data_IF_498413570488
#
_entry.id   IF_498413570488
#
_cell.length_a   1.000
_cell.length_b   1.000
_cell.length_c   1.000
_cell.angle_alpha   90.00
_cell.angle_beta   90.00
_cell.angle_gamma   90.00
#
_symmetry.space_group_name_H-M   'P 1'
#
loop_
_entity.id
_entity.type
_entity.pdbx_description
1 polymer ?
#
# COMPACT_ATOMS: atom_id res chain seq x y z
N UNK A 1 15.86 11.05 12.94
CA UNK A 1 15.90 10.79 12.14
C UNK A 1 16.00 11.39 10.80
N UNK A 2 17.17 11.60 9.84
CA UNK A 2 18.05 12.11 9.24
C UNK A 2 17.04 11.72 7.95
N UNK A 3 16.41 12.48 7.33
CA UNK A 3 15.60 12.22 6.13
C UNK A 3 16.61 12.31 5.14
N UNK A 4 16.94 11.43 3.83
CA UNK A 4 18.05 11.46 3.05
C UNK A 4 17.13 12.43 2.01
N UNK A 5 17.90 13.18 1.48
CA UNK A 5 17.18 14.42 0.49
C UNK A 5 18.46 14.25 -0.55
N UNK A 6 17.41 14.00 -1.54
CA UNK A 6 18.28 14.28 -2.74
C UNK A 6 18.29 16.11 -3.69
N UNK A 7 18.74 16.44 -4.01
CA UNK A 7 19.10 18.00 -4.71
C UNK A 7 18.84 18.07 -6.26
N UNK A 8 18.59 18.48 -6.78
CA UNK A 8 18.48 18.97 -8.01
C UNK A 8 19.83 18.90 -8.98
N UNK A 9 20.58 19.35 -9.72
CA UNK A 9 19.92 18.62 -11.02
C UNK A 9 19.43 17.06 -10.89
N UNK A 10 17.93 17.22 -11.45
CA UNK A 10 17.26 15.82 -11.64
C UNK A 10 17.21 14.83 -13.25
N UNK A 11 18.02 13.97 -13.31
CA UNK A 11 17.53 12.90 -14.25
C UNK A 11 16.36 13.23 -15.06
N UNK A 12 16.27 13.40 -16.49
CA UNK A 12 14.78 12.71 -16.56
C UNK A 12 14.18 11.92 -16.28
N UNK A 13 14.42 10.79 -15.61
CA UNK A 13 13.99 9.65 -15.16
C UNK A 13 13.45 9.60 -13.34
N UNK A 14 14.18 10.61 -13.06
CA UNK A 14 13.79 11.07 -11.51
C UNK A 14 12.89 11.73 -11.97
N UNK A 15 12.90 13.09 -12.64
CA UNK A 15 11.88 13.78 -12.72
C UNK A 15 10.38 13.16 -13.10
N UNK A 16 10.50 12.03 -13.91
CA UNK A 16 9.41 11.09 -14.58
C UNK A 16 8.70 10.06 -12.78
N UNK A 17 9.79 9.67 -12.27
CA UNK A 17 9.53 9.56 -11.00
C UNK A 17 8.67 10.66 -10.07
N UNK A 18 9.05 11.69 -9.88
CA UNK A 18 8.82 12.49 -9.06
C UNK A 18 7.28 12.95 -9.37
N UNK A 19 7.06 13.29 -10.82
CA UNK A 19 5.77 13.98 -11.18
C UNK A 19 4.77 12.75 -11.29
N UNK A 20 5.07 11.20 -11.11
CA UNK A 20 4.04 10.57 -11.45
C UNK A 20 3.69 10.11 -9.89
N UNK A 21 4.64 10.17 -8.44
CA UNK A 21 4.08 10.28 -7.33
C UNK A 21 3.47 10.88 -6.83
N UNK A 22 3.35 12.25 -6.98
CA UNK A 22 2.56 13.21 -6.55
C UNK A 22 0.95 13.23 -8.02
N UNK A 23 1.30 12.57 -8.88
CA UNK A 23 -0.09 12.20 -9.71
C UNK A 23 -1.29 11.35 -9.36
N UNK A 24 -0.61 10.58 -8.48
CA UNK A 24 -0.87 9.12 -7.77
C UNK A 24 -2.20 10.40 -6.63
N UNK A 25 -1.86 10.95 -5.82
CA UNK A 25 -2.91 12.03 -4.94
C UNK A 25 -2.66 10.80 -3.39
N UNK A 26 -1.90 9.80 -3.31
CA UNK A 26 -1.79 9.49 -2.39
C UNK A 26 -1.14 9.30 -1.40
N UNK A 27 -0.29 10.43 -1.86
CA UNK A 27 0.60 10.99 -0.82
C UNK A 27 0.50 12.46 -0.48
N UNK A 28 0.89 13.27 0.82
CA UNK A 28 1.59 14.60 0.93
C UNK A 28 2.49 15.22 0.00
N UNK A 29 1.34 15.93 -1.25
CA UNK A 29 2.12 16.15 -2.20
C UNK A 29 3.45 17.39 -1.85
N UNK A 30 4.45 17.58 -2.86
CA UNK A 30 5.27 18.81 -2.58
C UNK A 30 4.71 19.81 -3.28
N UNK A 31 3.98 20.74 -1.68
CA UNK A 31 3.12 22.07 -2.23
C UNK A 31 3.89 23.59 -2.46
N UNK A 32 3.13 24.22 -3.06
CA UNK A 32 4.29 25.56 -3.28
C UNK A 32 3.88 25.71 -2.09
N UNK A 33 5.08 26.52 -1.59
CA UNK A 33 5.47 27.57 -0.28
C UNK A 33 5.41 29.19 -0.75
N UNK A 34 4.47 29.18 -1.57
CA UNK A 34 4.13 30.93 -2.28
C UNK A 34 2.83 31.14 -1.99
N UNK A 35 2.48 32.24 -1.89
CA UNK A 35 1.17 33.05 -1.83
C UNK A 35 0.28 33.00 -2.53
N UNK A 36 -0.54 32.09 -2.55
CA UNK A 36 -1.73 31.68 -3.46
C UNK A 36 -3.01 32.26 -2.90
N UNK A 37 -3.67 32.66 -3.61
CA UNK A 37 -5.04 32.72 -3.03
C UNK A 37 -5.84 30.96 -3.16
N UNK A 38 -6.06 30.30 -1.81
CA UNK A 38 -6.51 29.66 -1.08
C UNK A 38 -5.65 28.19 -1.20
N UNK A 39 -5.97 26.80 -1.59
CA UNK A 39 -5.30 25.35 -1.46
C UNK A 39 -4.03 25.96 -2.00
N UNK A 40 -2.44 26.04 -1.74
CA UNK A 40 -1.38 25.90 -2.70
C UNK A 40 -1.74 24.56 -3.72
N UNK A 41 -0.83 24.82 -4.82
CA UNK A 41 -0.96 24.05 -5.52
C UNK A 41 0.13 23.04 -5.39
N UNK A 42 0.16 21.88 -6.13
CA UNK A 42 1.28 21.10 -5.76
C UNK A 42 2.40 21.52 -7.41
N UNK A 43 3.42 21.06 -6.84
CA UNK A 43 4.53 21.63 -7.37
C UNK A 43 4.66 20.47 -8.68
N UNK A 44 5.77 21.08 -9.87
CA UNK A 44 6.26 20.10 -10.89
C UNK A 44 7.21 19.87 -10.97
N UNK A 45 7.80 18.28 -11.00
CA UNK A 45 9.20 18.38 -11.29
C UNK A 45 9.86 18.57 -12.83
N UNK A 46 11.24 19.52 -12.12
CA UNK A 46 11.85 19.76 -13.62
C UNK A 46 13.22 18.92 -13.15
N UNK A 47 13.97 18.82 -14.33
CA UNK A 47 15.52 19.06 -14.12
C UNK A 47 16.03 19.93 -13.19
N UNK A 48 15.91 21.12 -13.36
CA UNK A 48 16.19 22.27 -11.90
C UNK A 48 15.61 22.24 -10.72
N UNK A 49 14.50 21.24 -10.78
CA UNK A 49 14.35 21.07 -9.24
C UNK A 49 12.51 21.53 -9.25
N UNK A 50 11.99 21.36 -8.46
CA UNK A 50 10.02 21.43 -8.34
C UNK A 50 9.86 23.40 -8.48
N UNK A 51 9.03 23.37 -9.26
CA UNK A 51 8.37 25.10 -9.84
C UNK A 51 6.53 24.56 -9.45
N UNK A 52 6.28 25.88 -9.20
CA UNK A 52 4.90 26.20 -9.27
C UNK A 52 4.33 26.35 -10.80
N UNK A 53 2.91 25.36 -10.67
CA UNK A 53 2.29 25.99 -12.01
C UNK A 53 1.70 26.40 -12.45
N UNK A 54 1.42 27.93 -11.12
CA UNK A 54 0.85 28.66 -11.48
C UNK A 54 1.76 29.97 -12.47
N UNK A 55 1.47 30.80 -13.21
CA UNK A 55 2.27 31.16 -13.98
C UNK A 55 2.60 32.71 -13.38
N UNK A 56 2.09 32.98 -12.01
CA UNK A 56 2.56 34.33 -11.41
C UNK A 56 3.11 33.85 -10.37
N UNK A 57 3.64 32.82 -9.66
CA UNK A 57 4.55 32.30 -9.18
C UNK A 57 5.75 31.79 -9.78
N UNK A 58 6.73 32.54 -8.57
CA UNK A 58 7.74 31.64 -9.15
C UNK A 58 8.80 31.02 -7.99
N UNK A 59 7.98 30.54 -6.90
CA UNK A 59 8.75 29.83 -5.67
C UNK A 59 9.33 28.44 -6.74
N UNK A 60 10.19 28.29 -6.13
CA UNK A 60 11.66 26.77 -6.90
C UNK A 60 11.70 26.24 -5.14
N UNK A 61 11.65 24.91 -5.13
CA UNK A 61 12.85 24.36 -4.60
C UNK A 61 13.42 22.90 -4.97
N UNK A 62 14.43 22.93 -4.87
CA UNK A 62 15.90 21.93 -5.30
C UNK A 62 15.75 20.56 -4.88
N UNK A 63 14.96 20.25 -3.50
CA UNK A 63 15.12 19.23 -2.87
C UNK A 63 13.50 18.05 -3.01
N UNK A 64 14.21 17.24 -2.93
CA UNK A 64 13.34 16.33 -3.22
C UNK A 64 13.66 14.72 -1.85
N UNK A 65 12.57 14.08 -1.45
CA UNK A 65 13.43 12.86 -0.60
C UNK A 65 13.48 11.58 -1.79
N UNK A 66 14.99 11.48 -1.04
CA UNK A 66 15.89 9.83 -1.90
C UNK A 66 14.47 9.28 -2.53
N UNK A 67 13.83 8.06 -1.05
CA UNK A 67 12.62 7.41 -1.47
C UNK A 67 12.08 7.62 -2.83
N UNK A 68 11.37 9.19 -3.34
CA UNK A 68 10.55 9.09 -4.71
C UNK A 68 11.48 9.45 -5.77
N UNK A 69 12.70 9.53 -6.20
CA UNK A 69 13.46 9.57 -6.57
C UNK A 69 14.45 8.41 -7.11
N UNK A 70 15.14 7.73 -6.14
CA UNK A 70 15.41 5.82 -6.53
C UNK A 70 15.10 5.39 -7.29
N UNK A 71 13.93 5.08 -7.10
CA UNK A 71 13.34 4.30 -7.97
C UNK A 71 13.51 2.85 -7.38
N UNK A 72 14.08 2.85 -5.89
CA UNK A 72 14.29 1.72 -5.44
C UNK A 72 12.71 0.95 -5.16
N UNK A 73 11.88 1.39 -5.19
CA UNK A 73 10.37 0.58 -4.97
C UNK A 73 10.64 0.25 -6.28
N UNK A 74 10.44 0.63 -7.88
CA UNK A 74 10.61 -0.01 -8.72
C UNK A 74 11.09 -0.92 -9.04
N UNK A 75 12.72 -0.83 -8.86
CA UNK A 75 13.87 -1.71 -9.36
C UNK A 75 13.51 -3.01 -8.21
N UNK A 76 13.74 -3.33 -7.70
CA UNK A 76 13.17 -4.40 -6.74
C UNK A 76 12.30 -5.13 -6.96
N UNK A 77 10.72 -4.42 -7.43
CA UNK A 77 10.32 -4.93 -7.91
C UNK A 77 9.96 -5.60 -9.24
N UNK A 78 11.00 -5.03 -10.05
CA UNK A 78 11.22 -6.05 -11.55
C UNK A 78 12.05 -7.57 -11.25
N UNK A 79 13.32 -7.31 -10.67
CA UNK A 79 13.87 -8.37 -10.30
C UNK A 79 13.16 -9.30 -9.43
N UNK A 80 12.33 -9.25 -8.44
CA UNK A 80 11.45 -10.01 -7.98
C UNK A 80 10.38 -11.00 -9.31
N UNK A 81 10.10 -10.22 -9.79
CA UNK A 81 8.84 -10.32 -10.99
C UNK A 81 9.41 -11.77 -11.37
N UNK A 82 10.66 -11.28 -12.08
CA UNK A 82 11.53 -12.32 -13.12
C UNK A 82 11.93 -13.63 -12.08
N UNK A 83 12.25 -13.36 -10.86
CA UNK A 83 12.39 -14.57 -10.09
C UNK A 83 11.12 -15.62 -9.93
N UNK A 84 9.80 -14.86 -9.85
CA UNK A 84 8.66 -15.41 -9.52
C UNK A 84 7.78 -15.83 -10.55
N UNK A 85 8.63 -15.99 -12.01
CA UNK A 85 7.47 -16.04 -13.16
C UNK A 85 6.25 -15.49 -13.11
N UNK A 86 6.37 -14.15 -12.87
CA UNK A 86 4.97 -13.69 -13.06
C UNK A 86 5.11 -12.54 -14.55
N UNK A 87 4.43 -13.35 -15.37
CA UNK A 87 4.51 -12.52 -16.56
C UNK A 87 3.84 -11.06 -16.62
N UNK A 88 4.73 -9.81 -16.66
CA UNK A 88 4.33 -8.61 -16.40
C UNK A 88 2.53 -8.75 -16.48
N UNK A 89 2.17 -8.29 -14.92
CA UNK A 89 0.71 -8.21 -14.96
C UNK A 89 0.00 -7.29 -15.41
N UNK A 90 -0.71 -7.43 -16.67
CA UNK A 90 -1.56 -6.04 -16.92
C UNK A 90 -2.07 -5.27 -15.74
N UNK A 91 -1.90 -4.23 -15.97
CA UNK A 91 -2.78 -3.09 -14.84
C UNK A 91 -3.98 -2.99 -15.07
N UNK A 92 -4.53 -3.63 -13.53
CA UNK A 92 -6.17 -4.14 -13.59
C UNK A 92 -6.25 -5.83 -13.25
N UNK A 93 -5.37 -6.70 -12.74
CA UNK A 93 -5.39 -7.67 -12.46
C UNK A 93 -6.00 -8.32 -11.19
N UNK A 94 -7.00 -9.32 -10.49
CA UNK A 94 -6.73 -9.75 -9.66
C UNK A 94 -5.83 -10.51 -9.00
N UNK A 95 -5.66 -10.15 -7.67
CA UNK A 95 -4.32 -11.29 -7.07
C UNK A 95 -5.29 -12.17 -6.65
N UNK A 96 -4.33 -13.66 -6.50
CA UNK A 96 -4.35 -14.32 -5.43
C UNK A 96 -3.79 -13.81 -3.60
N UNK A 97 -4.39 -14.99 -3.04
CA UNK A 97 -4.10 -14.36 -1.52
C UNK A 97 -2.54 -14.85 -1.21
N UNK A 98 -2.35 -15.54 -1.98
CA UNK A 98 -0.69 -15.99 -2.17
C UNK A 98 0.35 -15.27 -2.34
N UNK A 99 -0.01 -14.12 -4.16
CA UNK A 99 0.58 -13.25 -3.87
C UNK A 99 0.36 -12.03 -3.08
N UNK A 100 -0.73 -11.59 -2.83
CA UNK A 100 -1.03 -10.97 -1.59
C UNK A 100 0.30 -10.99 -0.60
N UNK A 101 0.36 -12.23 0.10
CA UNK A 101 1.27 -12.98 1.07
C UNK A 101 2.32 -12.63 0.56
N UNK A 102 2.98 -12.86 -0.39
CA UNK A 102 4.13 -12.54 -1.09
C UNK A 102 4.94 -11.31 -1.14
N UNK A 103 3.95 -10.62 -1.83
CA UNK A 103 4.03 -9.10 -1.42
C UNK A 103 4.56 -8.15 -0.06
N UNK A 104 3.07 -8.69 0.61
CA UNK A 104 3.32 -8.17 2.27
C UNK A 104 4.37 -8.79 3.00
N UNK A 105 4.70 -9.61 2.87
CA UNK A 105 5.44 -10.24 3.69
C UNK A 105 6.96 -9.77 3.47
N UNK A 106 7.09 -9.06 1.71
CA UNK A 106 8.36 -8.99 1.16
C UNK A 106 8.65 -7.45 1.71
N UNK A 107 7.71 -6.65 2.44
CA UNK A 107 7.87 -5.35 2.48
C UNK A 107 7.70 -5.30 4.29
N UNK A 108 8.38 -3.45 4.44
CA UNK A 108 8.72 -3.49 5.88
C UNK A 108 7.86 -2.23 6.13
N UNK A 109 7.27 -2.36 7.03
CA UNK A 109 5.87 -1.05 7.10
C UNK A 109 6.18 -0.27 8.48
N UNK A 110 6.15 1.18 8.29
CA UNK A 110 6.60 2.20 9.15
C UNK A 110 4.82 2.66 8.91
N UNK A 111 4.10 2.43 10.28
CA UNK A 111 2.98 3.52 10.34
C UNK A 111 2.43 3.49 11.79
N UNK A 112 1.98 4.54 11.91
CA UNK A 112 1.38 4.89 13.30
C UNK A 112 0.16 4.00 13.67
N UNK A 113 -0.58 3.73 12.95
CA UNK A 113 -2.01 3.43 13.52
C UNK A 113 -2.80 2.17 12.24
N UNK A 114 -4.07 2.07 12.24
CA UNK A 114 -4.22 1.05 11.41
C UNK A 114 -4.74 1.42 10.22
N UNK A 115 -5.23 2.47 10.22
CA UNK A 115 -5.53 3.46 8.94
C UNK A 115 -4.36 3.52 7.83
N UNK A 116 -2.95 4.19 8.65
CA UNK A 116 -2.01 4.21 7.86
C UNK A 116 -1.73 3.20 7.36
N UNK A 117 -1.54 1.61 7.74
CA UNK A 117 -1.15 0.75 7.68
C UNK A 117 -2.10 0.07 6.42
N UNK A 118 -3.53 0.37 6.64
CA UNK A 118 -4.18 -0.05 5.47
C UNK A 118 -3.92 0.96 4.35
N UNK A 119 -3.66 2.00 4.24
CA UNK A 119 -2.98 3.29 3.01
C UNK A 119 -1.68 2.61 2.37
N UNK A 120 -1.18 2.56 3.83
CA UNK A 120 0.42 1.51 2.63
C UNK A 120 0.56 0.79 1.89
N UNK A 121 -0.30 -0.62 2.70
CA UNK A 121 -0.81 -2.08 2.06
C UNK A 121 -1.98 -1.33 0.55
N UNK A 122 -2.68 -0.71 0.47
CA UNK A 122 -3.60 -0.50 -0.44
C UNK A 122 -2.37 -0.17 -1.66
N UNK A 123 -1.48 1.36 -1.54
CA UNK A 123 -0.27 1.29 -1.94
C UNK A 123 0.36 0.28 -2.37
N UNK A 124 0.67 -0.77 -1.71
CA UNK A 124 1.72 -1.38 -2.37
C UNK A 124 1.07 -2.33 -3.32
N UNK A 125 0.16 -3.08 -2.76
CA UNK A 125 -0.73 -3.85 -3.84
C UNK A 125 -1.46 -3.21 -5.33
N UNK A 126 -1.26 -1.88 -5.72
CA UNK A 126 -2.11 -1.28 -6.65
C UNK A 126 -0.10 -1.23 -7.20
N UNK A 127 0.54 -0.60 -6.68
CA UNK A 127 1.65 -0.99 -7.84
C UNK A 127 2.65 -1.82 -8.07
N UNK A 128 1.98 -2.79 -7.52
CA UNK A 128 2.16 -4.46 -7.64
C UNK A 128 1.33 -4.80 -9.06
N UNK A 129 0.34 -3.85 -9.60
CA UNK A 129 -0.32 -3.88 -10.75
C UNK A 129 -1.82 -4.39 -10.69
N UNK A 130 -2.24 -4.30 -9.16
CA UNK A 130 -3.68 -5.23 -8.59
C UNK A 130 -4.66 -3.89 -8.86
N UNK A 131 -5.97 -4.30 -9.23
CA UNK A 131 -6.88 -3.83 -8.82
C UNK A 131 -7.34 -3.77 -7.48
N UNK A 132 -7.19 -2.74 -6.45
CA UNK A 132 -7.72 -2.91 -5.13
C UNK A 132 -8.25 -2.03 -4.59
N UNK A 133 -9.77 -1.99 -3.95
CA UNK A 133 -11.01 -1.35 -3.99
C UNK A 133 -10.81 -1.75 -2.33
N UNK A 134 -10.82 -0.45 -1.46
CA UNK A 134 -10.92 -0.23 -0.56
C UNK A 134 -12.14 -0.21 0.29
N UNK A 135 -12.06 -0.49 1.31
CA UNK A 135 -13.51 -0.13 2.76
C UNK A 135 -15.10 -0.84 1.97
N UNK A 136 -14.76 -2.15 1.21
CA UNK A 136 -15.69 -2.94 0.36
C UNK A 136 -16.88 -3.26 1.00
N UNK A 137 -18.52 -2.71 0.96
CA UNK A 137 -19.55 -3.51 1.51
C UNK A 137 -19.78 -4.79 0.79
N UNK A 138 -19.95 -5.51 1.73
CA UNK A 138 -20.02 -6.89 1.50
C UNK A 138 -21.69 -7.41 1.71
N UNK A 139 -22.25 -8.21 0.42
CA UNK A 139 -23.69 -8.78 0.64
C UNK A 139 -23.91 -8.94 1.71
N UNK A 140 -23.49 -10.13 2.63
CA UNK A 140 -23.74 -10.23 4.01
C UNK A 140 -23.78 -9.20 5.02
N UNK A 141 -23.02 -7.72 4.74
CA UNK A 141 -23.64 -6.12 5.87
C UNK A 141 -21.89 -6.50 6.25
N UNK A 142 -21.45 -5.25 6.48
CA UNK A 142 -20.13 -4.48 6.66
C UNK A 142 -19.40 -4.35 6.04
N UNK A 143 -18.25 -3.78 6.38
CA UNK A 143 -17.15 -3.65 5.30
C UNK A 143 -15.89 -3.95 5.55
N UNK A 144 -15.03 -4.67 4.25
CA UNK A 144 -13.80 -5.74 4.46
C UNK A 144 -12.70 -4.43 3.99
N UNK A 145 -11.39 -4.13 5.30
CA UNK A 145 -10.63 -3.02 4.72
C UNK A 145 -10.23 -3.00 3.15
N UNK A 146 -9.84 -4.12 2.42
CA UNK A 146 -8.86 -4.41 0.88
C UNK A 146 -9.85 -5.43 0.62
N UNK A 147 -9.98 -4.89 -0.90
CA UNK A 147 -9.89 -6.26 -1.80
C UNK A 147 -9.58 -6.16 -3.31
N UNK A 148 -8.97 -7.27 -3.56
CA UNK A 148 -8.88 -7.79 -4.84
C UNK A 148 -9.24 -8.70 -5.69
N UNK A 149 -10.04 -8.38 -6.64
CA UNK A 149 -10.77 -9.30 -6.95
C UNK A 149 -12.03 -10.07 -5.73
N UNK A 150 -12.00 -11.54 -5.68
CA UNK A 150 -12.92 -12.02 -5.02
C UNK A 150 -11.67 -12.35 -3.30
N UNK A 151 -10.72 -11.71 -3.03
CA UNK A 151 -9.74 -11.80 -2.50
C UNK A 151 -9.96 -10.50 -1.32
N UNK A 152 -10.28 -11.18 0.08
CA UNK A 152 -10.64 -9.85 0.98
C UNK A 152 -9.16 -9.82 1.57
N UNK A 153 -9.03 -8.32 2.60
CA UNK A 153 -8.01 -8.55 2.95
C UNK A 153 -8.44 -7.77 4.21
N UNK A 154 -8.37 -8.13 5.41
CA UNK A 154 -8.22 -7.49 6.84
C UNK A 154 -7.07 -7.09 7.04
N UNK A 155 -6.70 -5.98 8.02
CA UNK A 155 -5.91 -5.24 8.86
C UNK A 155 -6.19 -5.35 9.70
N UNK A 156 -5.29 -5.39 10.80
CA UNK A 156 -4.75 -5.60 12.38
C UNK A 156 -3.90 -5.14 12.94
N UNK A 157 -3.87 -3.80 13.29
CA UNK A 157 -2.39 -3.62 14.53
C UNK A 157 -3.17 -3.50 16.39
N UNK A 158 -4.30 -3.70 16.58
CA UNK A 158 -4.87 -4.07 17.68
C UNK A 158 -5.70 -4.84 17.59
N UNK A 159 -6.66 -5.14 18.70
CA UNK A 159 -7.76 -6.01 18.79
C UNK A 159 -7.42 -7.22 19.37
N UNK A 160 -7.95 -8.23 20.24
CA UNK A 160 -8.55 -9.23 20.71
C UNK A 160 -8.39 -10.40 19.67
N UNK A 161 -7.88 -11.69 19.62
CA UNK A 161 -7.97 -12.55 18.67
C UNK A 161 -8.86 -13.40 18.43
N UNK A 162 -9.89 -12.92 19.53
CA UNK A 162 -11.42 -13.77 19.26
C UNK A 162 -12.04 -12.65 18.77
N UNK A 163 -11.89 -11.50 19.04
CA UNK A 163 -12.37 -9.93 17.83
C UNK A 163 -12.15 -10.60 16.36
N UNK A 164 -11.24 -10.43 16.15
CA UNK A 164 -10.39 -10.64 15.06
C UNK A 164 -10.86 -11.82 14.04
N UNK A 165 -10.87 -13.15 14.91
CA UNK A 165 -11.18 -14.11 14.48
C UNK A 165 -12.97 -14.23 14.11
N UNK A 166 -13.55 -13.47 14.82
CA UNK A 166 -15.20 -13.27 14.45
C UNK A 166 -15.18 -12.19 13.14
N UNK A 167 -14.60 -11.38 12.64
CA UNK A 167 -14.37 -11.19 11.70
C UNK A 167 -14.40 -11.39 10.24
N UNK A 168 -12.82 -12.55 10.72
CA UNK A 168 -12.92 -13.67 9.80
C UNK A 168 -13.68 -14.38 9.17
N UNK A 169 -14.23 -14.91 10.29
CA UNK A 169 -15.48 -16.01 10.45
C UNK A 169 -16.68 -15.71 9.46
N UNK A 170 -16.94 -13.73 9.52
CA UNK A 170 -18.30 -13.17 9.69
C UNK A 170 -17.60 -13.38 7.85
N UNK A 171 -16.84 -12.54 7.48
CA UNK A 171 -16.22 -12.70 5.84
C UNK A 171 -15.87 -13.95 5.40
N UNK A 172 -15.27 -15.12 5.70
CA UNK A 172 -15.27 -15.87 5.36
C UNK A 172 -16.99 -16.47 4.90
N UNK A 173 -17.89 -16.07 5.54
CA UNK A 173 -19.14 -16.31 5.39
C UNK A 173 -19.95 -15.58 3.89
N UNK A 174 -19.09 -14.20 3.62
CA UNK A 174 -19.82 -13.65 2.58
C UNK A 174 -19.37 -14.88 1.28
N UNK A 175 -20.89 -14.47 0.33
CA UNK A 175 -20.02 -15.10 -1.39
C UNK A 175 -19.27 -14.49 -2.20
N UNK A 176 -19.18 -13.02 -1.41
CA UNK A 176 -17.68 -11.84 -2.47
C UNK A 176 -16.94 -12.18 -2.42
N UNK A 177 -16.16 -13.37 -0.79
CA UNK A 177 -14.90 -13.87 -0.87
C UNK A 177 -15.32 -15.16 -1.25
N UNK A 178 -13.61 -15.38 -1.97
CA UNK A 178 -13.57 -16.53 -2.32
C UNK A 178 -11.99 -17.16 -1.11
N UNK A 179 -11.43 -15.81 -0.90
CA UNK A 179 -10.22 -16.30 0.12
C UNK A 179 -9.86 -15.31 0.45
N UNK A 180 -9.47 -15.41 1.73
CA UNK A 180 -9.03 -14.17 2.81
C UNK A 180 -7.68 -14.08 3.09
N UNK A 181 -6.95 -12.99 3.21
CA UNK A 181 -5.51 -12.61 4.09
C UNK A 181 -5.84 -11.63 5.33
N UNK A 182 -5.36 -12.11 6.32
CA UNK A 182 -5.62 -11.37 7.30
C UNK A 182 -3.98 -10.99 7.44
N UNK A 183 -3.76 -9.60 7.62
CA UNK A 183 -2.05 -8.67 8.10
C UNK A 183 -2.56 -8.26 9.44
N UNK A 184 -1.63 -8.84 10.05
CA UNK A 184 -1.27 -8.18 11.88
C UNK A 184 0.21 -8.49 12.05
N UNK A 185 0.06 -7.10 12.94
CA UNK A 185 1.61 -6.84 13.42
C UNK A 185 1.32 -6.90 14.90
N UNK A 186 0.17 -7.67 15.79
CA UNK A 186 -0.04 -7.29 16.97
C UNK A 186 0.88 -9.34 16.97
N UNK A 187 1.37 -9.35 18.60
CA UNK A 187 1.56 -10.74 18.89
C UNK A 187 0.86 -11.36 19.20
N UNK A 188 0.01 -11.00 20.23
CA UNK A 188 -1.33 -12.05 20.44
C UNK A 188 -2.39 -13.02 19.91
N UNK A 189 -2.26 -12.34 17.98
CA UNK A 189 -2.91 -13.09 17.44
C UNK A 189 -1.78 -14.29 16.83
N UNK A 190 -0.94 -14.54 17.43
CA UNK A 190 -0.04 -15.89 17.20
C UNK A 190 -0.84 -17.06 17.32
N UNK A 191 -1.93 -17.16 18.39
CA UNK A 191 -2.95 -18.20 18.68
C UNK A 191 -3.85 -18.18 17.36
N UNK A 192 -3.92 -17.37 16.33
CA UNK A 192 -4.98 -17.71 15.68
C UNK A 192 -4.91 -19.00 14.31
N UNK A 193 -3.43 -19.19 14.37
CA UNK A 193 -3.10 -20.88 13.84
C UNK A 193 -3.99 -21.82 14.07
N UNK A 194 -4.14 -21.48 15.59
CA UNK A 194 -4.30 -23.00 16.18
C UNK A 194 -6.13 -22.86 16.15
N UNK A 195 -6.30 -21.58 15.61
CA UNK A 195 -8.56 -21.41 15.36
C UNK A 195 -8.76 -21.53 13.83
N UNK A 196 -7.57 -21.41 13.25
CA UNK A 196 -8.03 -21.55 11.40
C UNK A 196 -7.75 -22.96 11.63
N UNK A 197 -9.15 -23.58 11.21
CA UNK A 197 -8.29 -24.88 10.78
C UNK A 197 -7.02 -25.85 10.48
N UNK A 198 -7.37 -26.91 10.87
CA UNK A 198 -5.60 -27.28 10.22
C UNK A 198 -5.55 -27.49 8.77
N UNK A 199 -6.02 -27.10 8.35
CA UNK A 199 -6.53 -27.23 6.69
C UNK A 199 -6.22 -25.57 6.13
N UNK A 200 -6.19 -24.62 6.90
CA UNK A 200 -5.96 -23.48 6.68
C UNK A 200 -7.56 -22.61 6.59
N UNK A 201 -8.66 -23.36 6.70
CA UNK A 201 -9.49 -22.77 6.18
C UNK A 201 -10.39 -22.38 7.23
N UNK A 202 -11.23 -21.28 6.72
CA UNK A 202 -12.46 -20.62 8.05
C UNK A 202 -14.03 -21.29 6.54
N UNK A 203 -14.92 -21.28 7.19
CA UNK A 203 -15.93 -21.84 6.65
C UNK A 203 -15.82 -22.49 5.20
N UNK A 204 -14.75 -23.20 5.34
CA UNK A 204 -14.35 -23.94 3.96
C UNK A 204 -13.97 -23.10 2.70
N UNK A 205 -13.35 -21.35 3.28
CA UNK A 205 -12.48 -20.65 2.35
C UNK A 205 -11.24 -20.34 3.26
N UNK A 206 -9.78 -20.35 2.04
CA UNK A 206 -8.73 -19.94 2.59
C UNK A 206 -8.75 -19.44 3.53
N UNK A 207 -7.51 -18.96 4.49
CA UNK A 207 -7.57 -17.85 5.32
C UNK A 207 -5.74 -18.03 5.39
N UNK A 208 -4.94 -17.05 5.02
CA UNK A 208 -3.81 -17.03 4.83
C UNK A 208 -3.52 -15.96 5.99
N UNK A 209 -2.59 -16.35 7.11
CA UNK A 209 -2.18 -15.01 8.16
C UNK A 209 -0.84 -14.38 7.86
N UNK A 210 -0.47 -12.85 7.35
CA UNK A 210 0.39 -12.56 6.95
C UNK A 210 1.06 -11.65 7.96
N UNK A 211 2.24 -11.82 9.09
CA UNK A 211 2.77 -11.18 10.02
C UNK A 211 3.57 -10.62 9.16
N UNK A 212 3.71 -8.83 9.63
CA UNK A 212 4.11 -7.79 9.45
C UNK A 212 4.66 -7.29 10.34
N UNK A 213 5.99 -6.70 10.60
CA UNK A 213 6.93 -6.48 11.72
C UNK A 213 6.96 -4.68 11.39
N UNK A 214 6.43 -3.85 12.41
CA UNK A 214 6.41 -2.51 12.49
C UNK A 214 8.11 -2.27 12.52
N UNK A 215 8.94 -1.36 11.34
CA UNK A 215 9.54 -0.18 11.76
C UNK A 215 9.63 0.57 12.93
N UNK A 216 10.22 0.46 14.14
CA UNK A 216 10.17 1.64 14.67
C UNK A 216 10.99 3.02 14.34
N UNK A 217 10.56 3.68 14.27
CA UNK A 217 11.29 5.01 13.50
C UNK A 217 11.43 6.31 14.93
#
# INVERSE_FOLDING_TARGET
MTFTMMQAPWPPEVVGRLNAYQAVGFFHPYTCGGNHDGTPPSLVATPEGWVCPDAGCTYTQDWAHTAHGDGRAAAEADILADMLGAGRATAGAAATAEQVATIVGSHRFSYANEHDLHIALAAILADSGFEVRQEVPLSTGGRIDLMTGTVGIEVKVNGRASEVMRQVARYAACPDITALVLITSRAAHRTLDRTIGTDGTVNGKPVTIVWISQVVG
#
